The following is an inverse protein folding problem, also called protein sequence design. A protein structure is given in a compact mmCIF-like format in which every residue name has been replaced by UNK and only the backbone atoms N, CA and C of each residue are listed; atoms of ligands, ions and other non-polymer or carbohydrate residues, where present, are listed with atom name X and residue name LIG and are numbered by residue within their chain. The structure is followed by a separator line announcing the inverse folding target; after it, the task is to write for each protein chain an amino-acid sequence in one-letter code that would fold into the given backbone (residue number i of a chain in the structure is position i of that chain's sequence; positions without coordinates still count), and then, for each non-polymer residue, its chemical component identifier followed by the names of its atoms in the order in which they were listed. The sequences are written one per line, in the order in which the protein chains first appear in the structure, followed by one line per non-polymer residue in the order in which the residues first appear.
data_IF_362730010553
#
_entry.id   IF_362730010553
#
_cell.length_a   1.000
_cell.length_b   1.000
_cell.length_c   1.000
_cell.angle_alpha   90.00
_cell.angle_beta   90.00
_cell.angle_gamma   90.00
#
_symmetry.space_group_name_H-M   'P 1'
#
loop_
_entity.id
_entity.type
_entity.pdbx_description
1 polymer ?
#
# COMPACT_ATOMS: atom_id res chain seq x y z
N UNK A 1 21.27 29.24 7.88
CA UNK A 1 21.90 29.08 6.37
C UNK A 1 20.50 27.76 6.25
N UNK A 2 19.25 28.67 6.04
CA UNK A 2 18.30 28.04 5.35
C UNK A 2 18.58 26.59 4.24
N UNK A 3 18.79 25.69 4.40
CA UNK A 3 19.08 24.25 3.87
C UNK A 3 18.03 23.91 2.83
N UNK A 4 18.25 24.22 1.72
CA UNK A 4 17.01 24.57 0.89
C UNK A 4 16.71 22.95 0.06
N UNK A 5 15.61 22.51 1.40
CA UNK A 5 14.44 21.23 0.88
C UNK A 5 14.69 21.09 -0.36
N UNK A 6 15.48 19.86 -0.88
CA UNK A 6 15.43 19.27 -2.48
C UNK A 6 14.64 18.21 -2.62
N UNK A 7 13.40 17.93 -3.38
CA UNK A 7 12.88 16.27 -3.46
C UNK A 7 13.63 15.63 -4.68
N UNK A 8 13.94 14.36 -4.18
CA UNK A 8 14.48 13.86 -5.14
C UNK A 8 13.93 13.85 -6.12
N UNK A 9 15.08 13.45 -7.21
CA UNK A 9 14.66 13.66 -8.58
C UNK A 9 14.01 12.25 -8.66
N UNK A 10 13.41 11.59 -8.39
CA UNK A 10 12.32 9.94 -8.48
C UNK A 10 11.32 10.54 -8.07
N UNK A 11 11.49 11.21 -6.37
CA UNK A 11 9.75 11.58 -5.92
C UNK A 11 9.48 12.61 -6.81
N UNK A 12 10.38 13.31 -7.80
CA UNK A 12 9.71 14.22 -8.16
C UNK A 12 9.04 13.75 -9.57
N UNK A 13 9.84 12.55 -10.39
CA UNK A 13 8.67 12.39 -11.32
C UNK A 13 8.25 11.15 -11.37
N UNK A 14 7.71 10.58 -10.09
CA UNK A 14 7.09 9.54 -9.50
C UNK A 14 6.32 9.13 -10.76
N UNK A 15 5.09 9.91 -11.22
CA UNK A 15 3.81 9.71 -11.94
C UNK A 15 4.51 8.79 -13.15
N UNK A 16 5.22 10.01 -13.58
CA UNK A 16 6.01 9.78 -15.19
C UNK A 16 6.63 7.53 -14.90
N UNK A 17 7.71 7.51 -14.08
CA UNK A 17 8.22 6.57 -13.65
C UNK A 17 6.90 5.41 -13.63
N UNK A 18 5.68 5.46 -13.06
CA UNK A 18 4.31 5.13 -12.96
C UNK A 18 3.65 4.55 -14.34
N UNK A 19 3.72 5.86 -15.05
CA UNK A 19 2.89 5.56 -16.70
C UNK A 19 4.12 4.88 -16.96
N UNK A 20 5.04 4.62 -17.08
CA UNK A 20 6.46 3.80 -18.04
C UNK A 20 6.06 2.56 -17.43
N UNK A 21 5.99 2.25 -16.44
CA UNK A 21 5.96 1.27 -15.58
C UNK A 21 4.60 0.39 -16.17
N UNK A 22 3.67 0.82 -16.73
CA UNK A 22 2.24 0.35 -16.98
C UNK A 22 2.91 0.11 -18.13
N UNK A 23 3.12 0.96 -18.87
CA UNK A 23 2.76 0.95 -20.64
C UNK A 23 3.82 -0.45 -20.92
N UNK A 24 5.37 -0.56 -20.55
CA UNK A 24 6.02 -1.10 -20.17
C UNK A 24 5.26 -3.14 -19.31
N UNK A 25 4.63 -3.10 -18.80
CA UNK A 25 4.37 -4.12 -17.82
C UNK A 25 3.05 -4.19 -19.27
N UNK A 26 1.90 -3.74 -19.19
CA UNK A 26 1.01 -4.11 -20.58
C UNK A 26 1.72 -4.76 -21.76
N UNK A 27 2.73 -4.12 -22.41
CA UNK A 27 3.50 -4.11 -23.20
C UNK A 27 4.29 -6.12 -23.29
N UNK A 28 4.63 -6.02 -21.75
CA UNK A 28 5.37 -7.44 -21.86
C UNK A 28 4.07 -8.28 -21.67
N UNK A 29 3.38 -8.39 -20.93
CA UNK A 29 2.07 -8.64 -20.83
C UNK A 29 0.88 -9.57 -22.24
N UNK A 30 1.21 -8.86 -22.77
CA UNK A 30 0.32 -8.95 -24.10
C UNK A 30 1.77 -9.74 -24.99
N UNK A 31 3.13 -9.30 -25.09
CA UNK A 31 3.90 -10.09 -26.03
C UNK A 31 4.55 -11.41 -25.33
N UNK A 32 4.17 -11.40 -24.17
CA UNK A 32 4.94 -12.67 -23.69
C UNK A 32 3.53 -13.68 -23.30
N UNK A 33 2.43 -13.44 -23.83
CA UNK A 33 1.22 -14.58 -23.46
C UNK A 33 1.87 -15.50 -22.50
N UNK A 34 1.65 -17.09 -22.87
CA UNK A 34 1.24 -18.13 -22.08
C UNK A 34 3.01 -17.92 -21.15
N UNK A 35 3.68 -17.78 -21.72
CA UNK A 35 5.38 -16.74 -21.13
C UNK A 35 4.60 -16.67 -19.32
N UNK A 36 4.10 -15.85 -19.24
CA UNK A 36 3.64 -14.78 -18.14
C UNK A 36 2.91 -15.78 -16.94
N UNK A 37 2.16 -16.67 -17.52
CA UNK A 37 1.32 -17.67 -16.96
C UNK A 37 2.73 -18.60 -15.81
N UNK A 38 3.71 -19.09 -16.42
CA UNK A 38 4.55 -19.67 -15.83
C UNK A 38 5.01 -19.16 -14.32
N UNK A 39 5.19 -17.62 -14.56
CA UNK A 39 5.95 -16.88 -13.98
C UNK A 39 4.48 -16.47 -12.82
N UNK A 40 3.06 -16.23 -12.81
CA UNK A 40 1.68 -16.15 -12.34
C UNK A 40 1.80 -17.09 -11.67
N UNK A 41 1.72 -18.30 -12.30
CA UNK A 41 1.47 -19.52 -11.68
C UNK A 41 2.92 -20.07 -10.30
N UNK A 42 3.64 -19.53 -10.38
CA UNK A 42 4.09 -19.50 -9.04
C UNK A 42 3.91 -19.05 -7.37
N UNK A 43 2.73 -19.46 -7.40
CA UNK A 43 1.80 -19.34 -5.94
C UNK A 43 1.96 -20.37 -4.64
N UNK A 44 1.75 -19.83 -3.66
CA UNK A 44 1.46 -20.90 -2.62
C UNK A 44 0.61 -19.95 -1.35
N UNK A 45 -0.15 -20.68 -1.38
CA UNK A 45 -1.60 -20.25 -0.59
C UNK A 45 -2.33 -19.26 -1.27
N UNK A 46 -2.15 -18.81 -2.68
CA UNK A 46 -2.99 -17.58 -3.60
C UNK A 46 -2.00 -16.90 -3.84
N UNK A 47 -1.09 -16.82 -2.95
CA UNK A 47 0.13 -15.45 -2.78
C UNK A 47 1.36 -15.53 -3.95
N UNK A 48 1.41 -15.15 -4.91
CA UNK A 48 2.65 -15.11 -6.19
C UNK A 48 4.21 -15.11 -4.89
N UNK A 49 4.81 -15.90 -5.16
CA UNK A 49 6.26 -15.88 -4.85
C UNK A 49 7.36 -14.57 -5.14
N UNK A 50 7.16 -14.52 -6.41
CA UNK A 50 8.31 -13.34 -7.10
C UNK A 50 7.60 -11.86 -6.79
N UNK A 51 5.93 -11.97 -6.42
CA UNK A 51 5.45 -10.94 -5.98
C UNK A 51 5.77 -10.37 -4.51
N UNK A 52 5.65 -11.29 -3.62
CA UNK A 52 5.47 -11.86 -2.32
C UNK A 52 7.18 -10.99 -1.86
N UNK A 53 8.20 -11.56 -2.53
CA UNK A 53 9.78 -11.15 -2.27
C UNK A 53 10.22 -9.92 -2.65
N UNK A 54 9.33 -9.20 -3.87
CA UNK A 54 9.30 -7.90 -4.15
C UNK A 54 8.72 -6.85 -3.29
N UNK A 55 7.09 -7.32 -2.64
CA UNK A 55 6.88 -6.19 -1.71
C UNK A 55 7.49 -6.76 -0.29
N UNK A 56 7.97 -7.92 0.13
CA UNK A 56 8.94 -7.62 1.53
C UNK A 56 9.89 -6.84 1.38
N UNK A 57 10.84 -6.58 -0.23
CA UNK A 57 11.95 -5.53 -0.21
C UNK A 57 11.00 -4.50 -0.52
N UNK A 58 10.05 -3.79 -0.53
CA UNK A 58 9.67 -2.62 -0.43
C UNK A 58 9.17 -2.67 0.74
N UNK A 59 8.12 -3.10 1.75
CA UNK A 59 7.74 -3.07 2.88
C UNK A 59 8.84 -3.17 4.24
N UNK A 60 9.81 -3.87 4.23
CA UNK A 60 10.78 -3.50 4.70
C UNK A 60 11.77 -2.51 5.46
N UNK A 61 12.23 -1.50 4.34
CA UNK A 61 12.69 -0.67 4.46
C UNK A 61 11.80 0.56 5.57
N UNK A 62 10.49 0.14 5.28
CA UNK A 62 9.54 0.95 5.55
C UNK A 62 9.16 0.86 7.31
N UNK A 63 9.02 -0.43 6.98
CA UNK A 63 9.30 -1.32 9.04
C UNK A 63 10.19 -0.78 9.61
N UNK A 64 11.32 -0.44 8.72
CA UNK A 64 12.56 -0.22 9.69
C UNK A 64 12.74 1.32 10.26
N UNK A 65 11.68 2.08 9.62
CA UNK A 65 11.26 3.11 9.76
C UNK A 65 10.54 3.75 11.82
N UNK A 66 10.19 2.09 11.66
CA UNK A 66 8.82 2.44 12.80
C UNK A 66 9.73 2.78 14.06
N UNK A 67 9.62 4.04 14.65
CA UNK A 67 10.26 4.27 15.80
C UNK A 67 9.39 4.10 17.24
N UNK A 68 9.60 3.05 17.79
CA UNK A 68 8.57 2.57 18.96
C UNK A 68 9.12 3.51 20.41
N UNK A 69 10.33 4.06 20.20
CA UNK A 69 10.29 5.14 21.23
C UNK A 69 9.35 6.85 20.89
N UNK A 70 8.99 6.95 19.86
CA UNK A 70 8.43 8.38 19.42
C UNK A 70 7.12 8.01 19.76
N UNK A 71 6.71 7.03 20.11
CA UNK A 71 5.25 6.20 20.21
C UNK A 71 4.68 6.79 21.98
N UNK A 72 5.64 7.04 23.11
CA UNK A 72 6.07 7.52 23.89
C UNK A 72 5.57 9.02 23.94
N UNK A 73 5.90 9.32 22.64
CA UNK A 73 6.00 10.92 22.37
C UNK A 73 4.46 11.12 21.82
N UNK A 74 4.16 10.54 21.59
CA UNK A 74 2.40 10.60 21.00
C UNK A 74 1.18 11.59 21.91
N UNK A 75 1.41 11.18 23.18
CA UNK A 75 0.88 12.29 24.18
C UNK A 75 1.12 13.39 24.36
N UNK A 76 2.28 14.09 23.34
CA UNK A 76 2.23 15.47 23.32
C UNK A 76 1.28 16.56 22.97
N UNK A 77 1.14 15.71 21.44
CA UNK A 77 0.67 16.33 20.26
C UNK A 77 -0.68 15.63 19.48
N UNK A 78 -1.87 15.08 20.61
CA UNK A 78 -2.92 14.10 20.44
C UNK A 78 -3.58 14.88 19.21
N UNK A 79 -4.11 15.97 18.87
CA UNK A 79 -5.09 16.04 18.30
C UNK A 79 -5.14 15.71 16.84
N UNK A 80 -3.81 16.22 16.21
CA UNK A 80 -3.39 15.77 14.76
C UNK A 80 -3.38 14.30 14.78
N UNK A 81 -2.73 13.38 15.52
CA UNK A 81 -2.58 12.05 15.43
C UNK A 81 -4.31 11.56 15.49
N UNK A 82 -5.16 12.24 16.34
CA UNK A 82 -6.72 11.34 16.28
C UNK A 82 -6.86 11.58 15.16
N UNK A 83 -7.04 12.52 14.79
CA UNK A 83 -7.43 13.47 13.40
C UNK A 83 -7.05 11.98 12.22
N UNK A 84 -5.99 12.23 11.95
CA UNK A 84 -5.56 10.91 11.35
C UNK A 84 -5.98 9.67 11.52
N UNK A 85 -6.46 8.81 12.73
CA UNK A 85 -7.04 8.07 12.98
C UNK A 85 -8.15 7.54 12.40
N UNK A 86 -9.23 8.67 12.98
CA UNK A 86 -10.78 9.03 12.51
C UNK A 86 -10.60 8.92 11.25
N UNK A 87 -10.09 9.38 10.64
CA UNK A 87 -9.72 9.64 8.75
C UNK A 87 -9.56 7.96 8.09
N UNK A 88 -8.22 7.63 8.81
CA UNK A 88 -7.86 6.49 8.08
C UNK A 88 -8.82 5.18 8.33
N UNK A 89 -9.32 5.31 9.69
CA UNK A 89 -10.03 3.87 10.30
C UNK A 89 -11.41 4.15 9.95
N UNK A 90 -11.72 4.83 10.57
CA UNK A 90 -13.59 5.35 10.68
C UNK A 90 -14.02 6.48 9.20
N UNK A 91 -12.97 6.98 8.61
CA UNK A 91 -14.43 7.81 7.43
C UNK A 91 -13.75 7.08 6.42
N UNK A 92 -12.21 6.87 5.74
CA UNK A 92 -12.12 6.76 4.88
C UNK A 92 -12.78 5.51 4.11
N UNK A 93 -12.39 3.72 5.13
CA UNK A 93 -12.61 2.90 4.88
C UNK A 93 -14.65 2.67 4.51
N UNK A 94 -14.97 3.41 5.32
CA UNK A 94 -16.70 3.43 5.12
C UNK A 94 -17.23 4.05 4.03
N UNK A 95 -16.43 5.45 3.46
CA UNK A 95 -16.66 6.46 2.50
C UNK A 95 -16.46 5.47 0.95
N UNK A 96 -14.94 4.46 1.31
CA UNK A 96 -15.00 3.96 0.72
C UNK A 96 -15.84 2.34 0.02
N UNK A 97 -16.45 2.12 0.80
CA UNK A 97 -17.92 0.97 1.06
C UNK A 97 -18.64 1.49 -0.02
N UNK A 98 -19.25 2.86 1.00
CA UNK A 98 -20.20 3.24 0.25
C UNK A 98 -20.19 3.86 -1.04
N UNK A 99 -19.16 4.23 -1.65
CA UNK A 99 -19.12 4.39 -3.12
C UNK A 99 -18.37 3.40 -3.83
N UNK A 100 -17.92 2.29 -3.82
CA UNK A 100 -17.76 0.83 -4.25
C UNK A 100 -19.03 0.25 -4.69
N UNK A 101 -19.78 0.24 -2.84
CA UNK A 101 -21.47 -0.32 -3.44
C UNK A 101 -21.97 0.03 -4.42
N UNK A 102 -22.31 1.87 -4.20
CA UNK A 102 -23.19 2.72 -4.78
C UNK A 102 -22.88 2.61 -6.44
N UNK A 103 -21.56 2.42 -6.93
CA UNK A 103 -20.82 2.34 -8.23
C UNK A 103 -20.96 0.86 -8.81
N UNK A 104 -20.56 -0.41 -8.17
CA UNK A 104 -20.68 -1.71 -8.46
C UNK A 104 -21.86 -2.10 -8.16
N UNK A 105 -22.64 -1.83 -7.33
CA UNK A 105 -23.91 -2.84 -7.30
C UNK A 105 -25.11 -1.87 -7.89
N UNK A 106 -25.08 -0.42 -7.83
CA UNK A 106 -26.42 0.43 -8.21
C UNK A 106 -26.34 0.78 -9.81
N UNK A 107 -24.93 2.03 -9.87
CA UNK A 107 -25.19 2.19 -11.10
C UNK A 107 -24.50 1.39 -12.19
N UNK A 108 -23.34 0.39 -12.28
CA UNK A 108 -23.35 -0.45 -13.02
C UNK A 108 -23.86 -1.82 -13.22
N UNK A 109 -24.71 -1.73 -12.90
CA UNK A 109 -25.31 -3.12 -12.57
C UNK A 109 -25.54 -3.83 -14.03
N UNK A 110 -25.84 -2.88 -15.09
CA UNK A 110 -26.27 -3.12 -16.75
C UNK A 110 -24.60 -3.34 -17.21
N UNK A 111 -23.50 -3.21 -16.41
CA UNK A 111 -22.48 -3.16 -17.48
C UNK A 111 -21.28 -4.56 -16.70
N UNK A 112 -21.86 -4.80 -15.30
CA UNK A 112 -20.66 -5.74 -15.12
C UNK A 112 -21.75 -6.97 -14.12
N UNK A 113 -21.51 -8.22 -13.93
CA UNK A 113 -21.70 -9.32 -13.38
C UNK A 113 -22.03 -9.09 -11.74
N UNK A 114 -22.89 -9.55 -11.26
CA UNK A 114 -22.74 -9.45 -9.91
C UNK A 114 -21.54 -10.09 -9.38
N UNK A 115 -21.15 -11.01 -9.63
CA UNK A 115 -19.87 -11.63 -9.82
C UNK A 115 -18.44 -10.73 -9.32
N UNK A 116 -18.58 -10.05 -10.74
CA UNK A 116 -17.15 -9.26 -11.00
C UNK A 116 -17.55 -7.71 -9.30
N UNK A 117 -18.62 -7.28 -9.87
CA UNK A 117 -18.94 -5.97 -8.80
C UNK A 117 -18.81 -6.44 -7.48
N UNK A 118 -19.17 -7.86 -7.12
CA UNK A 118 -18.32 -8.19 -5.64
C UNK A 118 -16.54 -8.14 -5.22
N UNK A 119 -16.24 -8.84 -6.64
CA UNK A 119 -15.32 -8.38 -6.48
C UNK A 119 -13.82 -7.10 -5.99
N UNK A 120 -14.61 -6.39 -7.40
CA UNK A 120 -14.20 -4.29 -7.22
C UNK A 120 -14.52 -4.43 -5.80
N UNK A 121 -15.68 -4.52 -5.60
CA UNK A 121 -15.89 -4.03 -4.22
C UNK A 121 -15.27 -4.48 -2.88
N UNK A 122 -14.58 -6.18 -3.74
CA UNK A 122 -13.85 -6.15 -1.98
C UNK A 122 -12.59 -5.84 -2.49
N UNK A 123 -11.97 -5.47 -3.70
CA UNK A 123 -10.55 -4.58 -4.07
C UNK A 123 -10.41 -3.55 -3.37
N UNK A 124 -11.75 -2.86 -3.82
CA UNK A 124 -11.82 -1.28 -3.62
C UNK A 124 -11.93 -0.98 -1.83
N UNK A 125 -12.45 -1.65 -1.15
CA UNK A 125 -12.52 -1.60 0.23
C UNK A 125 -11.16 -2.40 0.85
N UNK A 126 -10.43 -3.38 1.12
CA UNK A 126 -8.95 -3.60 0.85
C UNK A 126 -8.07 -2.43 0.62
N UNK A 127 -8.64 -1.53 -0.86
CA UNK A 127 -7.45 -0.67 -0.63
C UNK A 127 -7.63 0.78 0.09
N UNK A 128 -9.31 0.88 0.32
CA UNK A 128 -9.67 1.69 1.44
C UNK A 128 -9.26 1.45 2.82
N UNK A 129 -9.28 0.76 3.21
CA UNK A 129 -8.92 0.54 4.47
C UNK A 129 -7.20 0.37 4.21
N UNK A 130 -6.42 0.37 3.59
CA UNK A 130 -4.97 0.36 3.80
C UNK A 130 -3.86 1.93 4.01
N UNK A 131 -3.64 2.65 5.11
CA UNK A 131 -3.07 3.05 5.21
C UNK A 131 -1.77 3.82 4.34
N UNK A 132 -1.65 5.02 3.46
CA UNK A 132 -0.61 5.25 2.82
C UNK A 132 0.39 5.77 3.91
N UNK A 133 1.83 5.04 4.22
CA UNK A 133 2.78 5.50 5.08
C UNK A 133 3.74 5.97 4.31
N UNK A 134 4.95 5.53 2.81
CA UNK A 134 5.72 6.33 2.85
C UNK A 134 5.43 8.19 2.18
N UNK A 135 4.43 7.97 1.12
CA UNK A 135 4.04 9.17 0.24
C UNK A 135 3.73 10.34 1.26
N UNK A 136 3.13 9.96 2.61
CA UNK A 136 3.00 11.33 3.72
C UNK A 136 4.03 11.53 4.03
N UNK A 137 5.21 11.22 3.89
CA UNK A 137 6.48 12.12 4.05
C UNK A 137 7.09 12.99 2.79
N UNK A 138 6.53 13.06 1.98
CA UNK A 138 6.81 13.95 0.60
C UNK A 138 5.93 14.65 0.53
N UNK A 139 4.28 14.31 0.94
CA UNK A 139 3.60 15.23 1.18
C UNK A 139 3.77 16.04 2.78
N UNK A 140 3.74 16.02 3.50
CA UNK A 140 4.35 16.76 4.59
C UNK A 140 5.30 17.29 4.23
N UNK A 141 6.63 16.92 3.20
CA UNK A 141 7.90 18.02 3.23
C UNK A 141 7.42 19.12 2.34
N UNK A 142 6.76 18.93 1.20
CA UNK A 142 5.58 19.27 1.00
C UNK A 142 5.08 21.01 1.33
N UNK A 143 4.29 20.36 2.30
CA UNK A 143 3.49 21.10 2.83
C UNK A 143 4.65 21.54 4.57
N UNK A 144 5.60 21.95 4.54
CA UNK A 144 6.42 22.44 5.51
C UNK A 144 6.00 21.71 7.14
N UNK A 145 5.67 20.58 7.13
CA UNK A 145 5.30 19.79 8.14
C UNK A 145 6.66 19.28 9.00
N UNK A 146 6.06 18.83 9.70
CA UNK A 146 7.43 18.45 10.73
C UNK A 146 7.49 16.38 10.57
N UNK A 147 8.43 16.59 10.17
CA UNK A 147 8.84 14.87 9.41
C UNK A 147 8.74 13.61 10.98
N UNK A 148 9.09 14.33 12.54
CA UNK A 148 9.24 13.71 13.04
C UNK A 148 7.66 13.44 13.65
N UNK A 149 7.22 14.27 13.86
CA UNK A 149 5.73 14.30 14.09
C UNK A 149 4.91 13.42 12.89
N UNK A 150 4.90 13.59 11.95
CA UNK A 150 4.68 12.72 10.63
C UNK A 150 4.98 10.79 11.03
N UNK A 151 6.21 10.92 11.37
CA UNK A 151 6.88 9.46 11.48
C UNK A 151 5.90 8.98 12.53
N UNK A 152 5.72 9.92 13.54
CA UNK A 152 4.69 9.11 14.67
C UNK A 152 3.42 8.72 14.08
N UNK A 153 3.13 9.56 13.89
CA UNK A 153 1.98 9.46 13.03
C UNK A 153 1.77 8.20 12.08
N UNK A 154 2.89 7.59 10.95
CA UNK A 154 2.72 6.78 10.30
C UNK A 154 2.97 5.27 11.34
N UNK A 155 4.05 5.40 11.85
CA UNK A 155 4.15 4.59 13.15
C UNK A 155 3.10 4.15 13.95
N UNK A 156 2.23 4.81 14.50
CA UNK A 156 1.11 4.44 15.38
C UNK A 156 -0.03 4.10 14.50
N UNK A 157 0.02 4.46 13.01
CA UNK A 157 -1.05 3.95 11.79
C UNK A 157 -0.44 2.41 11.53
N UNK A 158 0.64 2.27 11.33
CA UNK A 158 1.20 0.71 11.29
C UNK A 158 1.23 0.05 12.49
N UNK A 159 0.63 0.38 13.33
CA UNK A 159 0.64 -1.03 14.83
C UNK A 159 -1.04 -0.94 14.63
N UNK A 160 -1.95 -0.07 14.42
CA UNK A 160 -3.53 -0.18 14.44
C UNK A 160 -3.77 -0.95 12.86
N UNK A 161 -2.77 -0.94 12.30
CA UNK A 161 -3.64 -1.90 11.04
C UNK A 161 -3.15 -3.69 11.90
N UNK A 162 -2.26 -3.82 12.15
CA UNK A 162 -2.18 -4.89 12.65
C UNK A 162 -3.42 -5.89 13.92
N UNK A 163 -4.24 -4.75 14.04
CA UNK A 163 -5.01 -5.12 14.96
C UNK A 163 -7.17 -4.62 14.21
N UNK A 164 -6.70 -3.54 13.86
CA UNK A 164 -8.01 -2.68 12.91
C UNK A 164 -8.43 -3.66 11.57
N UNK A 165 -7.12 -3.40 10.53
CA UNK A 165 -7.48 -4.09 9.90
C UNK A 165 -8.67 -5.11 8.96
N UNK A 166 -8.00 -6.63 9.64
CA UNK A 166 -9.14 -7.74 9.50
C UNK A 166 -10.31 -7.54 9.86
N UNK A 167 -10.62 -6.93 11.02
CA UNK A 167 -12.12 -6.67 11.46
C UNK A 167 -12.74 -5.52 10.86
N UNK A 168 -12.25 -4.30 10.37
CA UNK A 168 -12.46 -3.82 9.70
C UNK A 168 -13.37 -3.71 8.50
N UNK A 169 -12.26 -4.45 7.59
CA UNK A 169 -12.18 -4.87 6.33
C UNK A 169 -13.15 -6.10 6.32
N UNK A 170 -13.21 -7.19 7.30
CA UNK A 170 -14.37 -8.40 7.04
C UNK A 170 -15.58 -7.90 7.87
N UNK A 171 -16.01 -6.46 8.66
CA UNK A 171 -17.10 -6.41 8.94
C UNK A 171 -17.86 -5.54 7.49
N UNK A 172 -17.18 -4.55 6.36
CA UNK A 172 -17.49 -3.50 5.40
C UNK A 172 -17.73 -4.80 4.31
N UNK A 173 -16.84 -6.17 4.57
CA UNK A 173 -17.14 -7.39 3.15
C UNK A 173 -18.59 -7.77 3.03
N UNK A 174 -18.29 -8.30 4.60
CA UNK A 174 -20.01 -8.80 5.28
C UNK A 174 -20.96 -7.79 4.97
N UNK A 175 -21.57 -6.96 4.95
CA UNK A 175 -22.54 -5.85 5.07
C UNK A 175 -22.47 -5.56 3.67
N UNK A 176 -21.19 -5.25 2.58
CA UNK A 176 -21.81 -5.36 1.30
C UNK A 176 -22.18 -6.97 0.44
N UNK A 177 -22.42 -8.07 1.54
CA UNK A 177 -22.77 -9.54 0.77
C UNK A 177 -21.56 -10.20 -0.04
N UNK A 178 -20.43 -9.85 0.27
CA UNK A 178 -19.25 -10.15 -0.52
C UNK A 178 -18.63 -11.37 0.54
N UNK A 179 -18.48 -12.42 0.36
CA UNK A 179 -17.52 -13.62 0.87
C UNK A 179 -16.34 -12.78 1.18
N UNK A 180 -16.66 -13.17 2.63
CA UNK A 180 -14.89 -12.82 3.75
C UNK A 180 -13.76 -13.39 3.16
N UNK A 181 -12.79 -13.93 3.10
CA UNK A 181 -11.79 -14.70 3.19
C UNK A 181 -10.98 -14.68 3.91
N UNK A 182 -11.42 -14.56 5.26
CA UNK A 182 -10.50 -14.48 6.83
C UNK A 182 -9.19 -15.07 6.70
N UNK A 183 -9.04 -16.47 6.14
CA UNK A 183 -7.82 -17.31 6.31
C UNK A 183 -6.92 -16.69 5.70
N UNK A 184 -7.26 -15.67 4.16
CA UNK A 184 -6.30 -15.25 3.61
C UNK A 184 -5.94 -13.92 4.39
N UNK A 185 -7.14 -12.86 4.73
CA UNK A 185 -6.51 -11.51 5.06
C UNK A 185 -5.96 -12.13 6.15
N UNK A 186 -6.09 -12.73 7.07
CA UNK A 186 -5.37 -12.88 8.15
C UNK A 186 -3.75 -13.64 7.51
N UNK A 187 -3.54 -13.96 6.94
CA UNK A 187 -2.26 -14.93 6.71
C UNK A 187 -1.56 -13.80 5.66
N UNK A 188 -2.18 -12.64 4.92
CA UNK A 188 -1.52 -11.39 4.14
C UNK A 188 -1.25 -10.86 5.45
N UNK A 189 -2.01 -10.30 6.79
CA UNK A 189 -1.34 -9.52 7.42
C UNK A 189 -0.20 -10.06 8.24
N UNK A 190 -0.16 -11.18 8.63
CA UNK A 190 1.20 -11.87 8.98
C UNK A 190 2.12 -11.94 7.93
N UNK A 191 2.16 -12.67 6.72
CA UNK A 191 3.32 -12.23 5.76
C UNK A 191 3.65 -11.19 5.96
N UNK A 192 2.59 -10.06 5.07
CA UNK A 192 3.05 -8.70 4.84
C UNK A 192 3.24 -7.84 5.89
N UNK A 193 2.62 -7.77 6.87
CA UNK A 193 3.26 -6.69 8.14
C UNK A 193 3.60 -7.51 9.11
N UNK A 194 3.09 -8.50 9.91
CA UNK A 194 3.45 -8.80 10.86
C UNK A 194 5.24 -9.00 11.26
N UNK A 195 5.58 -10.42 9.61
CA UNK A 195 6.89 -10.55 9.96
C UNK A 195 7.86 -9.31 9.59
N UNK A 196 7.46 -8.68 8.52
CA UNK A 196 8.39 -7.19 8.00
C UNK A 196 8.32 -6.47 9.09
N UNK A 197 7.63 -6.19 10.21
CA UNK A 197 7.80 -5.43 11.35
C UNK A 197 8.53 -6.25 12.18
N UNK A 198 8.32 -7.37 12.93
CA UNK A 198 9.03 -7.80 13.50
C UNK A 198 10.66 -7.96 13.17
N UNK A 199 10.76 -8.04 11.42
CA UNK A 199 12.19 -8.64 11.47
C UNK A 199 12.98 -6.56 11.32
N UNK A 200 12.15 -5.28 10.69
CA UNK A 200 12.50 -4.41 10.93
C UNK A 200 12.68 -4.21 12.58
N UNK A 201 12.12 -4.18 13.52
CA UNK A 201 12.01 -3.98 14.95
C UNK A 201 13.82 -4.67 15.33
N UNK A 202 13.80 -5.96 15.13
CA UNK A 202 14.86 -6.17 15.72
C UNK A 202 16.24 -5.79 15.10
N UNK A 203 16.14 -5.77 13.69
CA UNK A 203 17.08 -5.06 12.70
C UNK A 203 17.47 -3.76 13.20
N UNK A 204 16.65 -2.83 13.49
CA UNK A 204 16.78 -1.49 14.02
C UNK A 204 17.06 -1.58 15.45
N UNK A 205 16.45 -2.28 16.42
CA UNK A 205 17.24 -2.20 17.71
C UNK A 205 18.44 -3.07 17.65
N UNK A 206 19.33 -3.78 16.61
CA UNK A 206 20.52 -4.43 16.80
C UNK A 206 21.09 -3.46 16.01
N UNK A 207 21.02 -2.70 15.00
CA UNK A 207 21.53 -2.00 14.50
C UNK A 207 22.35 -0.58 15.49
N UNK A 208 21.32 -0.08 15.52
CA UNK A 208 21.28 1.40 16.72
C UNK A 208 22.31 1.05 17.63
N UNK A 209 21.93 -0.13 18.36
CA UNK A 209 22.75 -0.74 19.73
C UNK A 209 24.18 -0.52 19.50
N UNK A 210 24.40 -1.23 18.14
CA UNK A 210 25.95 -1.52 17.80
C UNK A 210 26.14 -0.43 16.98
N UNK A 211 25.75 0.68 16.15
CA UNK A 211 26.66 1.84 15.20
C UNK A 211 25.75 3.04 15.97
N UNK A 212 24.96 3.31 16.84
CA UNK A 212 24.02 4.30 17.24
C UNK A 212 23.01 4.97 16.06
N UNK A 213 21.88 5.82 16.58
CA UNK A 213 20.96 5.94 15.86
C UNK A 213 21.38 6.96 14.59
N UNK A 214 22.28 7.98 15.00
CA UNK A 214 22.83 9.06 13.59
C UNK A 214 23.51 8.09 12.31
N UNK A 215 24.01 7.21 12.73
CA UNK A 215 24.41 6.21 11.94
C UNK A 215 23.65 5.27 11.01
N UNK A 216 22.66 4.90 11.90
CA UNK A 216 21.66 3.48 10.91
C UNK A 216 20.19 4.74 10.21
N UNK A 217 19.95 6.24 10.45
CA UNK A 217 19.34 6.91 10.04
C UNK A 217 20.14 7.45 8.75
N UNK A 218 21.14 8.00 8.97
CA UNK A 218 22.32 9.09 7.70
C UNK A 218 22.79 7.79 6.69
N UNK A 219 23.21 6.73 7.06
CA UNK A 219 23.93 6.21 6.43
C UNK A 219 23.40 4.51 5.86
N UNK A 220 22.62 3.30 6.87
CA UNK A 220 21.84 2.51 6.54
C UNK A 220 20.10 2.80 5.58
N UNK A 221 20.03 3.54 6.67
CA UNK A 221 18.50 3.64 5.86
C UNK A 221 18.01 4.50 4.52
N UNK A 222 19.61 5.03 4.06
CA UNK A 222 19.61 5.94 2.61
C UNK A 222 19.89 5.33 1.40
N UNK A 223 20.63 3.58 2.04
CA UNK A 223 20.65 2.57 0.64
C UNK A 223 20.07 2.22 0.92
N UNK A 224 18.80 1.77 1.76
CA UNK A 224 17.99 1.05 1.34
C UNK A 224 16.72 1.55 0.50
N UNK A 225 16.85 2.81 0.54
CA UNK A 225 15.98 3.78 -0.34
C UNK A 225 16.02 3.29 -1.90
N UNK A 226 16.92 3.21 -2.58
CA UNK A 226 16.90 2.61 -3.75
C UNK A 226 16.09 1.45 -4.16
N UNK A 227 16.73 0.24 -3.21
CA UNK A 227 16.28 -1.07 -3.18
C UNK A 227 14.78 -1.09 -2.97
N UNK A 228 13.75 -0.03 -2.49
CA UNK A 228 12.63 -0.17 -1.93
C UNK A 228 12.14 0.62 -3.38
N UNK A 229 12.72 1.45 -4.28
CA UNK A 229 12.36 2.05 -5.34
C UNK A 229 12.34 1.48 -6.33
N UNK A 230 13.17 0.58 -7.24
CA UNK A 230 13.20 -0.76 -7.80
C UNK A 230 12.20 -1.84 -7.49
N UNK A 231 12.39 -2.26 -6.54
CA UNK A 231 11.18 -3.25 -6.17
C UNK A 231 9.85 -3.02 -6.38
N UNK A 232 9.56 -1.43 -5.98
CA UNK A 232 8.10 -1.01 -6.21
C UNK A 232 8.14 -1.19 -7.89
N UNK A 233 9.24 -0.35 -8.72
CA UNK A 233 9.32 -0.18 -10.22
C UNK A 233 8.67 -1.64 -10.77
N UNK A 234 9.79 -2.83 -10.55
CA UNK A 234 9.33 -4.09 -10.84
C UNK A 234 7.92 -4.72 -10.25
N UNK A 235 7.22 -4.07 -9.20
CA UNK A 235 5.98 -5.25 -8.95
C UNK A 235 5.12 -4.62 -9.51
N UNK A 236 5.15 -3.28 -10.28
CA UNK A 236 4.25 -2.81 -11.04
C UNK A 236 4.15 -2.94 -12.32
N UNK A 237 5.70 -2.93 -12.83
CA UNK A 237 5.84 -3.83 -14.36
C UNK A 237 5.38 -5.43 -14.54
N UNK A 238 5.14 -5.78 -13.04
CA UNK A 238 5.52 -7.49 -12.99
C UNK A 238 3.41 -7.46 -12.93
N UNK A 239 2.59 -7.09 -12.14
CA UNK A 239 0.94 -6.68 -11.95
C UNK A 239 0.78 -6.23 -12.88
N UNK A 240 0.89 -5.05 -14.06
CA UNK A 240 0.75 -4.82 -15.25
C UNK A 240 0.62 -6.20 -16.20
N UNK A 241 1.82 -6.63 -16.38
CA UNK A 241 2.09 -7.87 -17.08
C UNK A 241 1.09 -8.56 -17.02
N UNK A 242 1.01 -9.32 -15.41
CA UNK A 242 0.06 -10.27 -15.18
C UNK A 242 -1.48 -10.00 -15.73
N UNK A 243 -2.00 -8.67 -15.58
CA UNK A 243 -3.17 -8.00 -16.00
C UNK A 243 -3.01 -7.49 -17.19
N UNK A 244 -2.36 -7.79 -18.33
CA UNK A 244 -2.27 -7.19 -19.39
C UNK A 244 -3.53 -7.23 -20.40
N UNK A 245 -3.28 -8.72 -20.70
CA UNK A 245 -4.70 -9.31 -21.76
C UNK A 245 -6.14 -8.68 -20.92
N UNK A 246 -6.19 -8.51 -19.51
CA UNK A 246 -7.49 -8.69 -19.26
C UNK A 246 -7.70 -6.87 -19.21
N UNK A 247 -6.65 -6.05 -19.09
CA UNK A 247 -6.79 -4.88 -19.09
C UNK A 247 -6.80 -4.25 -20.99
N UNK A 248 -5.99 -5.40 -21.99
CA UNK A 248 -6.64 -4.71 -23.56
C UNK A 248 -7.81 -5.34 -23.40
N UNK A 249 -8.54 -6.49 -22.92
CA UNK A 249 -9.93 -6.72 -23.57
C UNK A 249 -10.88 -6.03 -22.83
N UNK A 250 -10.64 -5.19 -21.86
CA UNK A 250 -12.12 -4.77 -21.12
C UNK A 250 -11.36 -3.46 -20.51
N UNK A 251 -11.16 -2.68 -21.55
CA UNK A 251 -10.81 -1.20 -21.14
C UNK A 251 -11.82 -0.72 -20.18
N UNK A 252 -13.60 -0.56 -20.60
CA UNK A 252 -14.26 -0.19 -20.04
C UNK A 252 -14.25 -0.10 -18.75
N UNK A 253 -14.53 -1.81 -18.58
CA UNK A 253 -14.67 -1.93 -16.72
C UNK A 253 -13.39 -1.22 -15.89
N UNK A 254 -12.14 -1.09 -16.85
CA UNK A 254 -10.92 -0.48 -15.63
C UNK A 254 -11.17 1.23 -15.41
N UNK A 255 -12.29 1.83 -16.39
CA UNK A 255 -12.76 2.99 -16.44
C UNK A 255 -13.76 3.44 -15.48
N UNK A 256 -14.94 2.27 -15.27
CA UNK A 256 -15.24 2.00 -14.19
C UNK A 256 -14.68 1.68 -13.13
N UNK A 257 -14.12 1.22 -12.72
CA UNK A 257 -13.13 1.39 -11.84
C UNK A 257 -12.57 2.76 -11.16
N UNK A 258 -12.13 2.92 -12.26
CA UNK A 258 -11.18 4.19 -11.64
C UNK A 258 -12.26 5.59 -11.40
N UNK A 259 -13.44 5.26 -11.52
CA UNK A 259 -14.22 6.84 -11.19
C UNK A 259 -14.72 6.59 -9.69
N UNK A 260 -15.46 5.23 -9.40
CA UNK A 260 -15.57 5.46 -7.69
C UNK A 260 -13.99 6.13 -6.79
N UNK A 261 -13.13 5.71 -7.13
CA UNK A 261 -11.60 5.53 -6.55
C UNK A 261 -11.15 7.26 -6.96
N UNK A 262 -11.03 7.64 -7.68
CA UNK A 262 -11.18 8.94 -7.59
C UNK A 262 -12.19 10.01 -7.28
N UNK A 263 -13.13 9.37 -7.42
CA UNK A 263 -14.26 10.75 -6.22
C UNK A 263 -13.82 10.55 -4.66
N UNK A 264 -13.66 9.17 -4.47
CA UNK A 264 -12.80 9.40 -2.87
C UNK A 264 -11.66 9.72 -2.87
N UNK A 265 -11.01 9.71 -3.08
CA UNK A 265 -9.68 10.28 -3.04
C UNK A 265 -9.80 11.53 -3.01
#
# INVERSE_FOLDING_TARGET
MEHKRKIGFFDKYLSVWVALCIGLGILIGHWAGDGMQVISSLEIARVNIPVAILIWLMIYPMMLQVDFTSIKRVGRKPKGVILTLVINWLIKPFTMAFFAWLFFSKLYQAWITPELAGEYIAGAIILGAAPCTAMVFVWSYLTDGDPNYTLVQVSVNDLIILVAFVPIVGLLLGITNVSVPYDTLFASVVIFVVVPLLAGYFTNRYLIRKHGEDWFKQVFLPKLKPVSILALLVTLILLFAFQGTNITSNPLIILLAAVPLVIQT
#
